data_IF_851973469617
#
_entry.id   IF_851973469617
#
_cell.length_a   1.000
_cell.length_b   1.000
_cell.length_c   1.000
_cell.angle_alpha   90.00
_cell.angle_beta   90.00
_cell.angle_gamma   90.00
#
_symmetry.space_group_name_H-M   'P 1'
#
loop_
_entity.id
_entity.type
_entity.pdbx_description
1 polymer ?
#
# COMPACT_ATOMS: atom_id res chain seq x y z
N UNK A 1 2.57 -12.28 2.66
CA UNK A 1 2.52 -10.84 2.03
C UNK A 1 2.53 -11.77 0.45
N UNK A 2 1.51 -10.84 -0.14
CA UNK A 2 1.44 -11.37 -1.80
C UNK A 2 1.48 -9.99 -2.80
N UNK A 3 3.07 -9.78 -3.56
CA UNK A 3 3.20 -9.14 -3.75
C UNK A 3 3.70 -9.29 -5.38
N UNK A 4 4.03 -8.87 -6.23
CA UNK A 4 4.42 -9.01 -7.74
C UNK A 4 6.16 -8.06 -7.29
N UNK A 5 7.52 -9.02 -7.09
CA UNK A 5 8.54 -8.23 -6.80
C UNK A 5 9.61 -8.11 -7.82
N UNK A 6 9.92 -7.10 -8.38
CA UNK A 6 11.22 -6.75 -9.08
C UNK A 6 12.41 -6.36 -8.66
N UNK A 7 13.69 -7.74 -8.37
CA UNK A 7 14.55 -7.01 -7.82
C UNK A 7 15.71 -7.22 -9.17
N UNK A 8 16.05 -5.52 -9.09
CA UNK A 8 17.30 -5.11 -10.20
C UNK A 8 18.52 -5.32 -9.23
N UNK A 9 19.42 -5.54 -9.47
CA UNK A 9 20.89 -5.28 -9.28
C UNK A 9 22.04 -5.62 -10.27
N UNK A 10 22.50 -3.92 -10.31
CA UNK A 10 23.75 -3.53 -10.29
C UNK A 10 24.85 -4.37 -10.65
N UNK A 11 25.50 -4.86 -11.78
CA UNK A 11 26.57 -5.96 -11.59
C UNK A 11 27.80 -5.46 -12.60
N UNK A 12 27.58 -4.37 -12.44
CA UNK A 12 29.14 -3.14 -12.30
C UNK A 12 29.90 -3.72 -11.21
N UNK A 13 29.76 -2.87 -10.19
CA UNK A 13 30.66 -2.59 -9.01
C UNK A 13 29.93 -2.91 -8.01
N UNK A 14 29.45 -3.85 -7.41
CA UNK A 14 28.84 -3.95 -6.20
C UNK A 14 29.44 -4.05 -5.05
N UNK A 15 29.90 -3.35 -4.04
CA UNK A 15 30.67 -3.52 -3.20
C UNK A 15 30.35 -4.02 -1.82
N UNK A 16 29.31 -4.78 -1.70
CA UNK A 16 29.18 -5.92 -0.79
C UNK A 16 27.88 -6.82 -1.55
N UNK A 17 28.46 -7.84 -2.24
CA UNK A 17 27.67 -8.56 -3.07
C UNK A 17 26.91 -9.65 -2.65
N UNK A 18 27.86 -10.17 -1.40
CA UNK A 18 27.42 -11.37 -0.46
C UNK A 18 26.20 -10.34 0.63
N UNK A 19 26.60 -9.14 0.87
CA UNK A 19 25.24 -8.64 1.98
C UNK A 19 23.63 -8.36 1.34
N UNK A 20 23.70 -8.03 -0.09
CA UNK A 20 22.63 -7.45 -1.33
C UNK A 20 22.23 -9.32 -1.10
N UNK A 21 22.85 -10.01 -1.04
CA UNK A 21 21.78 -11.31 -1.67
C UNK A 21 21.74 -12.19 -0.42
N UNK A 22 22.19 -11.91 0.83
CA UNK A 22 22.02 -12.35 1.93
C UNK A 22 20.19 -11.09 2.53
N UNK A 23 20.44 -10.00 2.45
CA UNK A 23 19.33 -9.11 2.31
C UNK A 23 18.18 -9.81 1.74
N UNK A 24 18.26 -10.05 0.57
CA UNK A 24 17.47 -10.66 -0.66
C UNK A 24 16.49 -11.90 -0.11
N UNK A 25 17.43 -12.67 0.46
CA UNK A 25 17.01 -13.94 0.94
C UNK A 25 16.51 -13.75 1.94
N UNK A 26 16.58 -12.74 3.08
CA UNK A 26 16.26 -12.70 4.44
C UNK A 26 14.92 -11.87 4.17
N UNK A 27 14.30 -11.33 2.80
CA UNK A 27 13.16 -10.63 2.63
C UNK A 27 12.13 -11.45 2.69
N UNK A 28 12.17 -12.91 1.42
CA UNK A 28 11.58 -13.96 1.64
C UNK A 28 11.69 -15.11 2.94
N UNK A 29 10.73 -15.43 3.34
CA UNK A 29 10.83 -16.12 4.75
C UNK A 29 10.69 -17.64 3.52
N UNK A 30 10.99 -18.82 4.40
CA UNK A 30 10.81 -20.12 4.03
C UNK A 30 9.70 -20.39 4.12
N UNK A 31 8.75 -19.94 4.70
CA UNK A 31 7.26 -20.04 4.58
C UNK A 31 6.71 -19.11 3.67
N UNK A 32 6.84 -18.44 2.97
CA UNK A 32 6.51 -17.83 1.97
C UNK A 32 5.73 -18.63 0.68
N UNK A 33 4.84 -18.48 0.21
CA UNK A 33 4.40 -18.96 -1.60
C UNK A 33 5.06 -18.13 -2.38
N UNK A 34 6.30 -18.48 -2.87
CA UNK A 34 6.57 -18.12 -4.38
C UNK A 34 5.92 -18.48 -5.01
N UNK A 35 5.94 -17.95 -6.52
CA UNK A 35 4.77 -18.59 -7.71
C UNK A 35 3.39 -18.29 -7.81
N UNK A 36 3.02 -19.48 -8.41
CA UNK A 36 1.04 -19.56 -8.46
C UNK A 36 0.94 -21.09 -8.23
N UNK A 37 -0.92 -20.63 -8.90
CA UNK A 37 -1.40 -22.11 -8.50
C UNK A 37 -1.34 -22.80 -7.05
N UNK A 38 -1.18 -22.03 -6.29
CA UNK A 38 -1.69 -22.51 -4.57
C UNK A 38 -3.23 -22.69 -4.44
N UNK A 39 -4.00 -23.06 -3.74
CA UNK A 39 -5.21 -23.06 -3.13
C UNK A 39 -5.51 -22.00 -2.48
N UNK A 40 -4.60 -21.20 -1.47
CA UNK A 40 -4.54 -20.16 -1.21
C UNK A 40 -3.83 -19.30 -1.97
N UNK A 41 -4.66 -18.08 -2.66
CA UNK A 41 -3.76 -17.28 -3.43
C UNK A 41 -2.88 -16.49 -2.92
N UNK A 42 -2.48 -16.14 -1.78
CA UNK A 42 -2.15 -15.56 -1.50
C UNK A 42 -0.30 -15.74 -1.41
N UNK A 43 0.37 -15.32 -2.79
CA UNK A 43 1.32 -15.50 -3.07
C UNK A 43 1.91 -14.42 -3.61
N UNK A 44 3.34 -14.47 -3.72
CA UNK A 44 4.30 -13.32 -3.91
C UNK A 44 5.39 -14.06 -5.00
N UNK A 45 5.68 -13.00 -6.36
CA UNK A 45 6.28 -13.68 -7.47
C UNK A 45 7.45 -12.86 -7.11
N UNK A 46 8.68 -13.40 -7.34
CA UNK A 46 10.17 -12.39 -7.93
C UNK A 46 10.91 -12.64 -9.33
N UNK A 47 10.98 -11.43 -9.50
CA UNK A 47 11.82 -11.22 -11.03
C UNK A 47 13.12 -10.82 -10.42
N UNK A 48 14.19 -11.38 -11.13
CA UNK A 48 15.16 -10.55 -11.20
C UNK A 48 16.15 -10.02 -12.70
N UNK A 49 16.31 -8.88 -12.82
CA UNK A 49 17.30 -8.41 -13.49
C UNK A 49 18.17 -7.86 -13.14
N UNK A 50 19.83 -8.16 -13.94
CA UNK A 50 21.29 -7.62 -13.60
C UNK A 50 20.98 -6.73 -14.99
N UNK A 51 22.15 -5.73 -14.43
CA UNK A 51 22.16 -4.79 -15.52
C UNK A 51 23.47 -4.29 -15.28
N UNK A 52 23.83 -3.67 -16.43
CA UNK A 52 25.41 -2.75 -16.56
C UNK A 52 25.10 -1.65 -17.84
N UNK A 53 25.66 -1.74 -19.22
CA UNK A 53 25.42 -1.31 -20.04
C UNK A 53 24.16 -1.51 -20.71
N UNK A 54 23.89 -2.69 -20.64
CA UNK A 54 22.32 -3.29 -20.88
C UNK A 54 21.56 -4.08 -19.67
N UNK A 55 20.53 -4.31 -19.20
CA UNK A 55 19.35 -4.55 -18.84
C UNK A 55 19.37 -6.58 -19.11
N UNK A 56 19.52 -7.66 -18.11
CA UNK A 56 19.14 -8.54 -18.10
C UNK A 56 18.09 -9.49 -17.43
N UNK A 57 17.04 -9.96 -18.07
CA UNK A 57 16.22 -10.53 -17.09
C UNK A 57 16.84 -12.24 -16.90
N UNK A 58 17.19 -12.07 -15.78
CA UNK A 58 17.44 -13.34 -15.26
C UNK A 58 16.70 -14.32 -14.69
N UNK A 59 15.36 -14.21 -14.41
CA UNK A 59 14.53 -14.30 -14.04
C UNK A 59 12.87 -13.67 -14.25
N UNK A 60 12.14 -14.02 -14.59
CA UNK A 60 10.90 -13.75 -14.88
C UNK A 60 9.86 -13.75 -13.93
N UNK A 61 8.72 -13.51 -13.48
CA UNK A 61 7.59 -13.69 -12.86
C UNK A 61 7.04 -15.34 -13.08
N UNK A 62 7.49 -16.03 -13.95
CA UNK A 62 6.86 -17.31 -13.86
C UNK A 62 8.44 -18.29 -13.69
N UNK A 63 9.62 -18.02 -13.68
CA UNK A 63 10.57 -18.93 -13.46
C UNK A 63 10.73 -19.34 -12.32
N UNK A 64 10.28 -18.55 -10.72
CA UNK A 64 10.46 -18.92 -9.51
C UNK A 64 8.75 -19.31 -9.28
N UNK A 65 8.89 -20.54 -8.81
CA UNK A 65 7.35 -21.16 -8.12
C UNK A 65 7.63 -21.65 -6.78
N UNK A 66 8.65 -21.33 -6.13
CA UNK A 66 8.74 -21.97 -4.90
C UNK A 66 9.74 -20.76 -4.12
N UNK A 67 10.36 -21.61 -2.83
CA UNK A 67 11.44 -20.86 -2.24
C UNK A 67 12.59 -21.47 -2.48
N UNK A 68 12.88 -22.85 -3.14
CA UNK A 68 13.81 -23.16 -3.51
C UNK A 68 14.33 -22.50 -4.74
N UNK A 69 13.44 -22.85 -5.68
CA UNK A 69 13.85 -21.30 -6.90
C UNK A 69 14.55 -20.86 -6.53
N UNK A 70 14.13 -19.94 -5.49
CA UNK A 70 14.30 -17.86 -5.58
C UNK A 70 15.79 -18.68 -4.83
N UNK A 71 16.33 -19.28 -3.49
CA UNK A 71 17.24 -19.59 -3.25
C UNK A 71 18.66 -20.44 -4.32
N UNK A 72 18.01 -20.97 -5.47
CA UNK A 72 19.11 -21.37 -6.29
C UNK A 72 19.67 -20.27 -7.65
N UNK A 73 18.06 -20.07 -7.72
CA UNK A 73 18.35 -18.54 -8.44
C UNK A 73 19.63 -17.42 -8.07
N UNK A 74 19.21 -17.34 -6.65
CA UNK A 74 20.25 -16.48 -5.87
C UNK A 74 21.97 -17.09 -5.68
N UNK A 75 21.80 -18.25 -5.76
CA UNK A 75 23.47 -19.14 -5.36
C UNK A 75 23.53 -18.84 -7.00
N UNK A 76 23.02 -18.93 -8.14
CA UNK A 76 23.22 -18.57 -9.55
C UNK A 76 24.09 -16.95 -9.95
N UNK A 77 23.45 -16.74 -9.19
CA UNK A 77 23.95 -15.24 -9.02
C UNK A 77 24.91 -14.89 -8.21
N UNK A 78 25.31 -15.12 -7.43
CA UNK A 78 26.29 -15.20 -6.23
C UNK A 78 27.47 -15.64 -7.25
N UNK A 79 27.61 -16.69 -7.67
CA UNK A 79 28.36 -17.56 -8.82
C UNK A 79 28.84 -16.82 -10.11
N UNK A 80 27.70 -16.08 -10.37
CA UNK A 80 28.15 -14.99 -11.59
C UNK A 80 29.06 -13.85 -11.62
N UNK A 81 30.26 -13.94 -12.22
CA UNK A 81 31.12 -12.86 -11.98
C UNK A 81 30.17 -11.85 -12.44
N UNK A 82 31.01 -10.35 -11.44
CA UNK A 82 30.90 -9.19 -11.82
C UNK A 82 31.38 -8.73 -13.53
N UNK A 83 30.84 -7.74 -13.92
CA UNK A 83 31.36 -7.17 -15.38
C UNK A 83 32.71 -6.52 -14.78
N UNK A 84 33.62 -6.45 -15.64
CA UNK A 84 34.84 -5.50 -15.77
C UNK A 84 34.24 -3.89 -16.27
N UNK A 85 33.48 -3.65 -16.94
CA UNK A 85 33.18 -2.32 -16.81
C UNK A 85 32.40 -1.47 -15.77
N UNK A 86 32.78 0.15 -15.43
CA UNK A 86 31.80 0.53 -14.42
C UNK A 86 31.00 1.66 -15.23
N UNK A 87 30.59 1.13 -16.52
CA UNK A 87 28.99 1.73 -16.99
C UNK A 87 27.87 0.77 -16.20
N UNK A 88 27.38 1.71 -15.52
CA UNK A 88 25.99 1.20 -15.43
C UNK A 88 24.46 2.01 -15.65
N UNK A 89 23.85 1.63 -16.36
CA UNK A 89 22.58 2.22 -17.37
C UNK A 89 21.46 1.67 -16.32
N UNK A 90 21.29 2.19 -15.26
CA UNK A 90 19.93 2.13 -14.44
C UNK A 90 18.79 2.17 -14.81
N UNK A 91 18.75 3.17 -16.48
CA UNK A 91 17.24 3.27 -16.75
C UNK A 91 17.01 2.14 -17.56
N UNK A 92 17.95 1.37 -18.14
CA UNK A 92 17.78 0.32 -19.14
C UNK A 92 16.98 -0.87 -17.87
N UNK A 93 17.50 -0.96 -16.82
CA UNK A 93 16.96 -2.05 -15.65
C UNK A 93 15.51 -1.31 -15.41
N UNK A 94 15.10 -0.14 -15.37
CA UNK A 94 13.66 0.18 -14.96
C UNK A 94 12.78 0.13 -15.97
N UNK A 95 13.44 -0.19 -17.23
CA UNK A 95 12.99 -0.68 -18.53
C UNK A 95 12.04 -1.60 -18.62
N UNK A 96 13.64 -2.64 -18.06
CA UNK A 96 13.47 -3.78 -18.33
C UNK A 96 12.12 -4.34 -16.93
N UNK A 97 11.93 -3.43 -15.85
CA UNK A 97 11.49 -4.12 -14.92
C UNK A 97 9.71 -3.53 -14.96
N UNK A 98 9.76 -2.42 -16.21
CA UNK A 98 8.44 -1.80 -16.56
C UNK A 98 7.73 -3.13 -17.80
N UNK A 99 8.83 -3.76 -18.44
CA UNK A 99 8.29 -4.62 -19.52
C UNK A 99 7.97 -6.03 -18.64
N UNK A 100 8.46 -6.26 -17.70
CA UNK A 100 8.10 -7.30 -16.90
C UNK A 100 7.36 -7.63 -16.19
N UNK A 101 6.49 -6.73 -15.86
CA UNK A 101 5.74 -6.07 -15.37
C UNK A 101 4.27 -6.04 -15.79
N UNK A 102 4.50 -5.27 -17.26
CA UNK A 102 3.43 -5.26 -18.57
C UNK A 102 3.42 -6.50 -18.88
N UNK A 103 4.14 -7.30 -19.18
CA UNK A 103 3.87 -8.55 -19.96
C UNK A 103 3.27 -9.68 -19.30
N UNK A 104 2.78 -8.98 -17.74
CA UNK A 104 1.77 -10.04 -17.01
C UNK A 104 0.50 -9.02 -16.42
N UNK A 105 0.14 -7.98 -17.30
CA UNK A 105 -1.23 -6.98 -17.55
C UNK A 105 -2.04 -7.82 -17.65
N UNK A 106 -3.35 -8.17 -17.15
CA UNK A 106 -4.11 -8.70 -16.75
C UNK A 106 -4.58 -10.33 -15.81
N UNK A 107 -2.81 -10.71 -15.56
CA UNK A 107 -2.82 -11.52 -14.58
C UNK A 107 -2.42 -11.26 -13.16
N UNK A 108 -3.06 -11.27 -12.14
CA UNK A 108 -2.58 -10.62 -11.38
C UNK A 108 -2.49 -9.33 -10.71
N UNK A 109 -3.83 -8.42 -11.18
CA UNK A 109 -4.02 -7.40 -11.17
C UNK A 109 -4.08 -7.04 -9.86
N UNK A 110 -5.22 -7.53 -8.98
CA UNK A 110 -5.17 -7.17 -7.57
C UNK A 110 -3.86 -7.09 -6.70
N UNK A 111 -2.85 -7.61 -7.02
CA UNK A 111 -1.51 -8.15 -5.92
C UNK A 111 -0.53 -6.51 -6.57
N UNK A 112 -0.42 -5.90 -5.55
CA UNK A 112 0.62 -4.71 -5.33
C UNK A 112 1.83 -4.75 -6.23
N UNK A 113 2.64 -4.26 -7.20
CA UNK A 113 4.01 -4.01 -7.60
C UNK A 113 5.12 -3.64 -6.98
N UNK A 114 6.45 -4.17 -7.10
CA UNK A 114 7.36 -3.26 -6.21
C UNK A 114 8.54 -3.03 -6.85
N UNK A 115 9.49 -2.64 -7.03
CA UNK A 115 10.28 -2.75 -7.91
C UNK A 115 11.71 -1.98 -7.17
N UNK A 116 12.94 -3.17 -6.38
CA UNK A 116 13.74 -2.93 -5.68
C UNK A 116 14.99 -2.84 -6.22
N UNK A 117 15.77 -1.78 -6.10
CA UNK A 117 17.25 -1.36 -6.82
C UNK A 117 17.87 -1.49 -5.96
N UNK A 118 19.09 -2.35 -5.92
CA UNK A 118 20.27 -2.69 -5.37
C UNK A 118 21.42 -2.15 -6.59
N UNK A 119 22.00 -0.47 -6.00
CA UNK A 119 23.55 -0.12 -6.77
C UNK A 119 24.52 0.45 -6.20
N UNK A 120 25.70 0.70 -6.30
CA UNK A 120 26.45 2.31 -5.36
C UNK A 120 26.77 3.05 -6.67
N UNK A 121 26.04 2.90 -7.56
CA UNK A 121 26.49 3.41 -8.72
C UNK A 121 25.35 4.88 -9.01
N UNK A 122 26.24 6.03 -9.52
CA UNK A 122 25.20 7.49 -9.29
C UNK A 122 24.93 7.82 -10.80
N UNK A 123 24.24 8.51 -10.79
CA UNK A 123 24.31 9.38 -12.47
C UNK A 123 24.61 9.19 -14.09
N UNK A 124 24.12 7.85 -14.01
CA UNK A 124 24.66 7.08 -15.44
C UNK A 124 23.61 6.71 -15.81
N UNK A 125 23.50 7.05 -16.79
CA UNK A 125 22.10 6.48 -18.01
C UNK A 125 22.50 6.59 -19.67
N UNK A 126 21.17 5.54 -20.27
CA UNK A 126 21.66 5.38 -21.72
C UNK A 126 20.58 6.50 -22.12
N UNK A 127 19.47 6.56 -22.39
CA UNK A 127 18.18 7.41 -22.74
C UNK A 127 17.79 8.69 -22.00
N UNK A 128 17.24 7.81 -20.91
CA UNK A 128 16.51 9.02 -19.82
C UNK A 128 17.00 8.72 -18.36
N UNK A 129 16.89 10.08 -18.04
CA UNK A 129 17.56 9.95 -16.53
C UNK A 129 16.44 8.82 -15.53
N UNK A 130 17.42 8.20 -14.68
CA UNK A 130 16.21 7.19 -14.10
C UNK A 130 15.53 7.86 -13.05
N UNK A 131 15.55 8.83 -12.84
CA UNK A 131 14.85 9.55 -11.88
C UNK A 131 13.14 9.92 -12.66
N UNK A 132 13.16 9.77 -14.00
CA UNK A 132 11.89 10.32 -14.94
C UNK A 132 11.17 8.96 -15.19
N UNK A 133 12.63 7.89 -15.81
CA UNK A 133 11.94 6.44 -15.67
C UNK A 133 10.85 6.05 -14.38
N UNK A 134 11.95 5.88 -13.17
CA UNK A 134 11.31 5.55 -11.99
C UNK A 134 10.05 6.58 -11.43
N UNK A 135 9.98 7.53 -11.78
CA UNK A 135 8.25 8.63 -11.68
C UNK A 135 7.29 8.40 -12.61
N UNK A 136 7.50 7.65 -13.70
CA UNK A 136 6.91 6.63 -14.64
C UNK A 136 6.01 5.36 -14.03
N UNK A 137 7.07 4.90 -13.39
CA UNK A 137 6.08 3.13 -12.35
C UNK A 137 5.54 4.10 -11.21
N UNK A 138 5.70 5.08 -10.85
CA UNK A 138 5.40 5.35 -9.69
C UNK A 138 3.94 6.21 -9.76
N UNK A 139 3.82 7.45 -10.66
CA UNK A 139 2.34 7.05 -11.50
C UNK A 139 1.18 6.40 -11.81
N UNK A 140 2.07 5.11 -12.07
CA UNK A 140 1.33 3.45 -12.11
C UNK A 140 1.00 3.10 -10.92
N UNK A 141 1.40 3.50 -9.93
CA UNK A 141 1.40 3.01 -8.63
C UNK A 141 2.11 1.92 -7.99
N UNK A 142 3.72 1.71 -8.63
CA UNK A 142 4.79 0.55 -8.42
C UNK A 142 5.38 1.24 -8.18
N UNK A 143 5.88 1.43 -6.67
CA UNK A 143 6.92 1.98 -6.12
C UNK A 143 8.15 1.73 -6.35
N UNK A 144 9.37 2.55 -6.31
CA UNK A 144 10.55 2.35 -6.52
C UNK A 144 11.58 2.66 -5.20
N UNK A 145 11.99 1.13 -4.70
CA UNK A 145 12.55 0.64 -3.48
C UNK A 145 14.52 1.07 -3.78
N UNK A 146 15.15 1.84 -3.68
CA UNK A 146 16.26 1.81 -3.62
C UNK A 146 17.53 1.51 -2.77
N UNK A 147 18.17 0.85 -2.92
CA UNK A 147 19.70 0.47 -1.80
C UNK A 147 20.82 0.90 -2.47
N UNK A 148 21.63 1.53 -1.54
CA UNK A 148 22.88 1.87 -1.57
C UNK A 148 23.29 0.74 -1.17
N UNK A 149 24.24 0.31 -1.72
CA UNK A 149 25.47 -1.23 -1.98
C UNK A 149 26.50 -0.39 -1.24
N UNK A 150 26.88 0.72 -1.15
CA UNK A 150 28.21 1.56 -0.74
C UNK A 150 27.79 2.65 -0.19
N UNK A 151 28.97 3.38 0.27
CA UNK A 151 29.58 3.98 1.61
C UNK A 151 29.01 5.38 1.03
N UNK A 152 28.55 6.05 -0.34
CA UNK A 152 28.80 7.26 -0.50
C UNK A 152 27.69 8.00 -0.16
N UNK A 153 27.67 9.01 0.53
CA UNK A 153 26.37 10.40 0.31
C UNK A 153 25.88 10.53 -0.68
N UNK A 154 26.97 10.82 -1.93
CA UNK A 154 26.07 11.47 -3.11
C UNK A 154 25.41 10.56 -3.72
N UNK A 155 25.88 8.95 -4.02
CA UNK A 155 24.88 8.03 -4.26
C UNK A 155 23.90 7.75 -3.33
N UNK A 156 23.85 8.04 -2.66
CA UNK A 156 22.22 7.63 -1.14
C UNK A 156 21.33 9.38 -2.01
N UNK A 157 22.42 10.15 -1.56
CA UNK A 157 21.26 11.38 -1.90
C UNK A 157 20.56 11.23 -3.45
N UNK A 158 21.46 10.71 -4.29
CA UNK A 158 20.85 10.24 -5.95
C UNK A 158 20.04 9.41 -6.17
N UNK A 159 19.92 8.52 -5.02
CA UNK A 159 18.80 7.79 -4.97
C UNK A 159 17.96 8.14 -4.29
N UNK A 160 17.54 8.86 -3.59
CA UNK A 160 16.33 9.08 -2.54
C UNK A 160 15.77 9.90 -4.15
N UNK A 161 16.27 10.68 -4.98
CA UNK A 161 15.61 11.31 -6.01
C UNK A 161 14.88 10.44 -6.83
N UNK A 162 15.32 8.88 -7.01
CA UNK A 162 15.21 7.90 -7.80
C UNK A 162 13.51 7.11 -6.92
N UNK A 163 13.90 7.06 -5.76
CA UNK A 163 12.76 5.79 -4.83
C UNK A 163 11.98 6.92 -4.59
N UNK A 164 10.86 6.01 -4.86
CA UNK A 164 9.29 6.48 -4.02
C UNK A 164 9.48 7.29 -2.72
N UNK A 165 8.70 7.92 -2.04
CA UNK A 165 8.49 8.80 -0.59
C UNK A 165 9.38 7.79 0.30
N UNK A 166 10.69 7.98 1.34
CA UNK A 166 10.90 7.32 2.46
C UNK A 166 11.47 5.82 2.23
N UNK A 167 11.68 5.54 0.38
CA UNK A 167 12.21 4.10 0.43
C UNK A 167 13.54 4.15 -0.44
N UNK A 168 14.21 5.16 -0.09
CA UNK A 168 15.59 4.75 -0.35
C UNK A 168 16.53 5.09 0.79
N UNK A 169 17.28 3.78 1.02
CA UNK A 169 17.82 2.53 1.91
C UNK A 169 19.11 2.57 1.73
N UNK A 170 20.12 2.13 2.60
CA UNK A 170 21.46 2.34 2.78
C UNK A 170 22.07 0.72 3.63
N UNK A 171 22.66 -0.13 2.84
CA UNK A 171 22.84 -1.61 3.21
C UNK A 171 23.72 -1.48 4.33
N UNK A 172 24.50 -0.66 4.34
CA UNK A 172 25.32 -0.73 5.62
C UNK A 172 24.95 0.05 6.98
N UNK A 173 23.41 0.91 7.14
CA UNK A 173 23.16 1.21 8.28
C UNK A 173 22.78 -0.22 9.25
N UNK A 174 22.72 -1.30 8.43
CA UNK A 174 22.32 -2.25 9.22
C UNK A 174 20.86 -2.69 9.74
N UNK A 175 19.95 -2.18 9.07
CA UNK A 175 18.60 -2.37 9.01
C UNK A 175 17.66 -2.44 7.57
N UNK A 176 18.50 -2.45 6.83
CA UNK A 176 17.42 -2.12 5.24
C UNK A 176 17.00 -3.63 4.84
N UNK A 177 17.37 -5.04 5.81
CA UNK A 177 15.89 -5.84 5.45
C UNK A 177 14.81 -5.22 6.42
N UNK A 178 14.64 -5.07 7.48
CA UNK A 178 13.43 -4.99 7.81
C UNK A 178 13.22 -3.24 7.51
N UNK A 179 13.90 -2.55 6.85
CA UNK A 179 13.26 -1.34 6.21
C UNK A 179 12.46 -1.80 4.84
N UNK A 180 12.80 -3.15 4.00
CA UNK A 180 12.55 -3.33 2.89
C UNK A 180 11.49 -4.17 3.28
N UNK A 181 10.88 -4.55 4.44
CA UNK A 181 10.09 -5.68 4.84
C UNK A 181 8.90 -4.91 4.99
N UNK A 182 9.53 -3.79 5.51
CA UNK A 182 8.12 -2.47 6.38
C UNK A 182 7.83 -2.04 4.91
N UNK A 183 8.62 -1.55 3.58
CA UNK A 183 8.17 -0.71 2.71
C UNK A 183 7.18 -2.31 1.97
N UNK A 184 7.69 -3.06 2.14
CA UNK A 184 6.56 -4.44 0.99
C UNK A 184 5.28 -4.40 1.86
N UNK A 185 5.39 -4.23 3.15
CA UNK A 185 4.15 -4.46 4.04
C UNK A 185 3.04 -3.14 3.83
N UNK A 186 3.69 -1.86 4.00
CA UNK A 186 3.40 -0.66 3.99
C UNK A 186 2.45 -0.78 2.34
N UNK A 187 2.77 -1.41 1.25
CA UNK A 187 2.54 -1.39 -0.22
C UNK A 187 1.48 -2.74 -0.07
N UNK A 188 1.87 -3.59 0.40
CA UNK A 188 0.54 -4.60 0.65
C UNK A 188 -0.91 -4.36 1.07
N UNK A 189 -0.43 -3.50 2.44
CA UNK A 189 -1.73 -2.36 2.47
C UNK A 189 -1.99 -1.68 1.93
N UNK A 190 -3.38 -1.72 1.46
CA UNK A 190 -4.51 -0.63 -0.08
C UNK A 190 -5.81 -1.17 0.07
N UNK A 191 -6.19 -0.03 -0.74
CA UNK A 191 -7.50 -0.23 -1.08
C UNK A 191 -8.01 -0.56 -2.22
N UNK A 192 -8.95 -1.18 -2.89
CA UNK A 192 -9.03 -1.59 -3.89
C UNK A 192 -9.66 -0.01 -4.71
N UNK A 193 -9.76 -0.24 -6.04
CA UNK A 193 -10.11 1.21 -6.47
C UNK A 193 -11.84 1.68 -6.28
N UNK A 194 -11.37 3.20 -6.07
CA UNK A 194 -12.86 3.82 -5.78
C UNK A 194 -12.84 4.02 -4.46
N UNK A 195 -11.94 3.11 -3.62
CA UNK A 195 -12.29 3.39 -1.73
C UNK A 195 -10.21 3.89 -1.67
N UNK A 196 -10.90 5.06 -0.47
CA UNK A 196 -9.99 5.70 0.08
C UNK A 196 -9.34 5.60 0.86
N UNK A 197 -7.74 5.17 1.45
CA UNK A 197 -7.32 4.84 2.66
C UNK A 197 -7.71 5.48 3.54
N UNK A 198 -7.60 5.03 4.99
CA UNK A 198 -7.39 6.44 5.77
C UNK A 198 -5.87 6.44 6.12
N UNK A 199 -5.52 7.57 5.89
CA UNK A 199 -4.16 8.14 6.09
C UNK A 199 -4.22 9.74 6.94
N UNK A 200 -3.34 9.21 8.05
CA UNK A 200 -2.89 10.57 8.83
C UNK A 200 -1.67 10.82 9.00
N UNK A 201 -1.25 12.27 8.41
CA UNK A 201 -2.55 13.37 7.87
C UNK A 201 -3.13 13.39 7.17
N UNK A 202 -4.05 13.92 6.61
CA UNK A 202 -5.12 13.37 5.53
C UNK A 202 -4.34 14.26 3.50
N UNK A 203 -4.10 13.81 3.20
CA UNK A 203 -3.25 13.74 1.79
C UNK A 203 -1.76 14.36 1.65
N UNK A 204 -1.04 13.69 3.27
CA UNK A 204 0.67 13.66 3.30
C UNK A 204 0.72 12.46 3.36
N UNK A 205 1.98 12.26 2.33
CA UNK A 205 2.45 10.73 2.46
C UNK A 205 3.16 10.58 3.90
N UNK A 206 2.15 10.48 4.84
CA UNK A 206 2.48 9.69 6.21
C UNK A 206 0.81 8.92 7.04
N UNK A 207 1.70 7.90 7.09
CA UNK A 207 1.15 6.82 7.94
C UNK A 207 -0.40 6.55 7.06
N UNK A 208 -0.59 5.00 6.44
CA UNK A 208 -2.11 4.48 5.73
C UNK A 208 -2.24 3.58 6.77
N UNK A 209 -3.30 3.66 7.55
CA UNK A 209 -3.98 2.61 8.32
C UNK A 209 -4.88 1.27 7.48
N UNK A 210 -5.01 0.20 7.70
CA UNK A 210 -5.63 -1.00 7.62
C UNK A 210 -7.40 -0.86 7.29
N UNK A 211 -7.35 0.21 7.26
CA UNK A 211 -9.09 1.15 6.70
C UNK A 211 -9.42 1.19 5.61
N UNK A 212 -10.01 1.26 4.43
CA UNK A 212 -10.37 1.74 3.39
C UNK A 212 -11.85 2.48 3.55
N UNK A 213 -12.10 3.99 3.33
CA UNK A 213 -13.69 4.29 3.36
C UNK A 213 -13.99 4.91 1.89
N UNK A 214 -15.13 4.35 1.25
CA UNK A 214 -15.89 4.69 -0.08
C UNK A 214 -17.05 5.93 1.12
N UNK A 215 -17.20 7.11 -0.40
CA UNK A 215 -17.81 7.89 -0.31
C UNK A 215 -18.98 7.68 -1.07
N UNK A 216 -20.69 7.63 -1.24
CA UNK A 216 -21.55 7.32 -2.39
C UNK A 216 -21.86 8.75 -2.54
N UNK A 217 -21.99 9.15 -3.97
CA UNK A 217 -22.59 10.60 -4.54
C UNK A 217 -24.37 10.24 -4.02
N UNK A 218 -24.73 9.59 -2.93
CA UNK A 218 -26.20 9.98 -3.10
C UNK A 218 -26.54 10.03 -1.31
N UNK A 219 -27.46 10.40 -1.02
CA UNK A 219 -27.65 10.70 0.47
C UNK A 219 -28.92 9.66 0.66
N UNK A 220 -28.95 9.34 1.70
CA UNK A 220 -30.44 8.35 2.55
C UNK A 220 -30.77 8.56 3.67
N UNK A 221 -31.51 8.10 4.09
CA UNK A 221 -32.05 7.93 5.47
C UNK A 221 -31.30 6.82 6.01
N UNK A 222 -31.12 6.96 7.86
CA UNK A 222 -29.94 6.23 8.45
C UNK A 222 -29.88 4.56 8.11
N UNK A 223 -31.09 4.21 7.92
CA UNK A 223 -31.57 2.79 7.57
C UNK A 223 -30.67 2.71 6.35
N UNK A 224 -31.41 3.09 5.05
CA UNK A 224 -30.85 2.97 3.77
C UNK A 224 -29.64 3.48 3.63
N UNK A 225 -28.82 3.92 4.37
CA UNK A 225 -27.11 4.36 4.38
C UNK A 225 -26.52 2.71 4.72
N UNK A 226 -27.32 2.31 6.12
CA UNK A 226 -26.48 1.01 6.37
C UNK A 226 -27.19 0.58 5.39
N UNK A 227 -27.95 -0.39 5.11
CA UNK A 227 -28.25 -1.30 3.73
C UNK A 227 -27.34 -1.06 2.52
N UNK A 228 -27.28 0.11 2.00
CA UNK A 228 -26.20 0.48 1.15
C UNK A 228 -25.25 0.07 1.37
N UNK A 229 -24.24 0.50 2.70
CA UNK A 229 -23.08 -0.46 2.66
C UNK A 229 -22.88 -1.81 2.93
N UNK A 230 -23.74 -2.42 3.42
CA UNK A 230 -23.78 -3.39 3.45
C UNK A 230 -23.91 -4.72 2.65
N UNK A 231 -24.95 -4.20 1.73
CA UNK A 231 -25.31 -4.80 0.27
C UNK A 231 -24.55 -4.61 -0.78
N UNK A 232 -23.98 -3.30 -0.99
CA UNK A 232 -23.15 -3.13 -2.23
C UNK A 232 -21.85 -3.49 -1.91
N UNK A 233 -21.19 -3.87 -1.05
CA UNK A 233 -19.63 -4.09 -1.11
C UNK A 233 -19.77 -5.23 0.36
N UNK A 234 -18.77 -6.45 -0.24
CA UNK A 234 -18.54 -7.17 0.93
C UNK A 234 -18.01 -6.46 2.09
N UNK A 235 -18.78 -6.86 3.06
CA UNK A 235 -18.37 -7.11 4.66
C UNK A 235 -18.07 -5.79 5.22
N UNK A 236 -18.36 -4.26 3.89
CA UNK A 236 -18.48 -3.06 4.40
C UNK A 236 -19.86 -2.79 5.31
N UNK A 237 -19.53 -1.92 5.90
CA UNK A 237 -20.43 -1.02 6.93
C UNK A 237 -20.43 0.14 7.43
N UNK A 238 -21.26 0.85 7.50
CA UNK A 238 -21.10 2.29 8.26
C UNK A 238 -19.60 2.89 9.17
N UNK A 239 -19.09 3.34 7.89
CA UNK A 239 -17.66 4.54 9.24
C UNK A 239 -17.93 4.47 10.94
N UNK A 240 -16.80 3.63 11.13
CA UNK A 240 -17.01 3.90 12.92
C UNK A 240 -15.68 5.26 13.03
N UNK A 241 -15.87 5.82 14.20
CA UNK A 241 -14.56 6.93 14.46
C UNK A 241 -14.64 6.60 16.08
N UNK A 242 -13.34 6.13 16.18
CA UNK A 242 -12.48 5.35 16.99
C UNK A 242 -11.54 6.32 17.94
N UNK A 243 -11.48 7.37 16.91
CA UNK A 243 -10.70 8.92 17.80
C UNK A 243 -11.31 10.19 16.75
N UNK A 244 -10.63 11.34 17.26
CA UNK A 244 -10.87 12.70 16.51
C UNK A 244 -10.02 12.98 15.23
N UNK A 245 -9.21 11.60 14.79
CA UNK A 245 -8.45 11.85 13.77
C UNK A 245 -9.14 11.63 12.45
N UNK A 246 -9.69 10.26 13.03
CA UNK A 246 -10.77 9.30 11.98
C UNK A 246 -12.11 10.23 11.57
N UNK A 247 -12.30 11.02 12.32
CA UNK A 247 -13.82 11.80 12.22
C UNK A 247 -13.20 13.00 11.23
N UNK A 248 -12.02 13.78 11.96
CA UNK A 248 -11.36 14.53 10.58
C UNK A 248 -11.56 14.17 9.51
N UNK A 249 -10.71 12.77 9.20
CA UNK A 249 -10.41 12.47 7.74
C UNK A 249 -12.04 12.35 7.16
N UNK A 250 -13.27 11.82 7.89
CA UNK A 250 -14.15 11.34 7.07
C UNK A 250 -14.98 12.39 6.52
N UNK A 251 -14.46 13.80 7.59
CA UNK A 251 -15.43 14.69 6.86
C UNK A 251 -13.92 15.55 5.70
N UNK A 252 -13.30 15.16 5.52
CA UNK A 252 -11.94 16.06 4.86
C UNK A 252 -12.41 15.12 3.11
N UNK A 253 -13.10 13.58 3.51
CA UNK A 253 -13.23 12.73 2.67
C UNK A 253 -14.03 13.13 1.89
N UNK A 254 -15.32 13.32 2.15
CA UNK A 254 -16.35 13.96 1.80
C UNK A 254 -16.47 15.38 0.93
N UNK A 255 -16.16 15.91 1.88
CA UNK A 255 -15.56 17.55 1.03
C UNK A 255 -14.69 17.46 -0.32
N UNK A 256 -13.88 16.46 0.16
CA UNK A 256 -12.87 16.30 -1.31
C UNK A 256 -13.43 15.86 -2.69
N UNK A 257 -14.79 15.24 -2.32
CA UNK A 257 -15.88 14.96 -3.60
C UNK A 257 -17.21 15.88 -3.89
N UNK A 258 -17.42 16.74 -2.94
CA UNK A 258 -18.61 17.61 -2.96
C UNK A 258 -18.49 18.45 -3.67
N UNK A 259 -19.35 19.16 -4.72
CA UNK A 259 -19.34 21.13 -5.01
C UNK A 259 -19.33 21.47 -3.39
N UNK A 260 -20.09 21.24 -2.74
CA UNK A 260 -20.75 22.22 -1.61
C UNK A 260 -19.96 21.23 -0.31
N UNK A 261 -19.92 22.75 1.00
CA UNK A 261 -19.58 22.20 1.86
C UNK A 261 -20.43 21.23 2.27
N UNK A 262 -20.06 20.04 2.73
CA UNK A 262 -20.97 18.87 3.53
C UNK A 262 -20.25 19.05 5.21
N UNK A 263 -21.59 19.40 5.44
CA UNK A 263 -21.47 19.83 7.43
C UNK A 263 -22.37 18.95 8.30
N UNK A 264 -22.64 17.77 7.34
CA UNK A 264 -23.89 16.36 8.43
C UNK A 264 -23.39 15.18 7.29
N UNK A 265 -23.20 14.04 7.98
CA UNK A 265 -23.36 12.58 7.31
C UNK A 265 -23.53 11.94 8.54
N UNK A 266 -24.40 10.46 7.87
CA UNK A 266 -24.44 9.48 9.26
C UNK A 266 -23.00 8.55 9.34
N UNK A 267 -22.83 8.42 10.14
CA UNK A 267 -21.74 7.64 10.84
C UNK A 267 -22.16 6.18 11.13
N UNK A 268 -21.57 5.23 11.60
CA UNK A 268 -21.79 3.71 12.17
C UNK A 268 -22.52 3.62 13.45
N UNK A 269 -22.75 4.92 13.71
CA UNK A 269 -22.94 5.11 15.21
C UNK A 269 -24.41 4.85 15.96
N UNK A 270 -24.68 3.37 16.70
CA UNK A 270 -25.84 2.93 16.96
C UNK A 270 -26.35 2.69 18.49
N UNK A 271 -27.33 3.22 18.93
CA UNK A 271 -27.75 3.02 20.48
C UNK A 271 -29.15 1.93 20.13
N UNK A 272 -28.21 0.52 21.09
CA UNK A 272 -29.16 -0.51 21.17
C UNK A 272 -29.55 -0.71 23.16
N UNK A 273 -30.71 -0.48 23.50
CA UNK A 273 -31.35 -0.57 25.10
C UNK A 273 -29.92 0.44 25.90
N UNK A 274 -29.88 2.22 25.64
CA UNK A 274 -29.06 2.90 25.86
C UNK A 274 -27.69 2.33 26.36
N UNK A 275 -27.44 1.63 25.47
CA UNK A 275 -25.41 1.51 24.92
C UNK A 275 -25.43 1.51 23.67
N UNK A 276 -24.46 2.57 23.74
CA UNK A 276 -23.83 3.02 22.19
C UNK A 276 -22.77 2.16 21.63
N UNK A 277 -22.73 1.57 20.72
CA UNK A 277 -22.12 0.54 19.35
C UNK A 277 -21.78 1.19 17.90
N UNK A 278 -20.46 0.88 17.38
CA UNK A 278 -19.88 1.00 16.20
C UNK A 278 -20.74 -0.16 15.28
N UNK A 279 -21.14 0.22 14.05
CA UNK A 279 -21.54 -0.47 13.36
C UNK A 279 -20.60 -1.47 12.74
N UNK A 280 -20.89 -2.55 12.14
CA UNK A 280 -19.76 -3.65 12.19
C UNK A 280 -19.85 -4.48 10.90
N UNK A 281 -19.02 -5.25 10.47
CA UNK A 281 -19.40 -6.30 9.45
C UNK A 281 -20.58 -6.89 9.68
N UNK A 282 -21.30 -7.51 8.87
CA UNK A 282 -22.22 -8.63 8.81
C UNK A 282 -21.67 -10.08 9.02
N UNK A 283 -22.08 -10.52 10.36
CA UNK A 283 -22.00 -11.48 11.44
C UNK A 283 -20.97 -11.39 12.28
N UNK A 284 -20.29 -9.82 12.66
CA UNK A 284 -19.36 -9.63 13.55
C UNK A 284 -19.99 -9.20 14.63
N UNK A 285 -19.75 -8.92 16.02
CA UNK A 285 -20.25 -8.34 17.18
C UNK A 285 -20.25 -6.90 17.37
N UNK A 286 -21.03 -6.07 17.13
CA UNK A 286 -21.12 -4.70 17.32
C UNK A 286 -19.82 -4.60 18.29
N UNK A 287 -19.54 -2.91 18.18
CA UNK A 287 -18.25 -2.70 18.90
C UNK A 287 -18.56 -1.74 19.76
N UNK A 288 -18.68 -1.72 20.81
CA UNK A 288 -19.23 -1.16 21.69
C UNK A 288 -17.88 0.09 21.98
N UNK A 289 -18.89 1.51 21.97
CA UNK A 289 -18.32 2.67 21.90
C UNK A 289 -17.38 2.74 22.97
N UNK A 290 -16.07 3.12 22.83
CA UNK A 290 -14.92 3.33 23.90
C UNK A 290 -14.54 5.09 24.25
N UNK A 291 -15.53 5.08 25.46
CA UNK A 291 -14.71 6.52 25.71
C UNK A 291 -13.71 7.93 25.38
N UNK A 292 -12.85 7.20 25.11
CA UNK A 292 -11.50 7.76 24.62
C UNK A 292 -12.27 8.54 23.07
N UNK A 293 -12.88 7.51 22.62
CA UNK A 293 -13.36 8.16 21.21
C UNK A 293 -14.43 9.67 20.85
N UNK A 294 -14.97 9.65 21.76
CA UNK A 294 -15.75 10.68 22.44
C UNK A 294 -16.71 10.84 23.24
N UNK A 295 -17.84 11.83 23.49
CA UNK A 295 -19.15 12.00 24.14
C UNK A 295 -19.99 11.43 23.76
N UNK A 296 -20.90 10.28 23.52
CA UNK A 296 -22.23 9.83 22.86
C UNK A 296 -23.19 10.99 22.89
N UNK A 297 -24.32 10.91 22.40
CA UNK A 297 -25.36 11.84 22.20
C UNK A 297 -26.37 11.72 23.52
N UNK A 298 -26.63 12.67 24.41
CA UNK A 298 -27.46 12.43 25.68
C UNK A 298 -29.01 11.84 25.82
N UNK A 299 -29.33 11.68 24.35
CA UNK A 299 -30.48 10.52 23.78
C UNK A 299 -29.93 9.57 23.12
N UNK A 300 -30.99 8.75 23.10
CA UNK A 300 -31.30 7.45 21.96
C UNK A 300 -31.72 8.15 20.81
N UNK A 301 -31.15 8.25 20.00
CA UNK A 301 -31.60 8.96 18.36
C UNK A 301 -31.08 8.07 17.56
N UNK A 302 -31.36 8.33 16.00
CA UNK A 302 -30.19 8.59 15.11
C UNK A 302 -29.07 8.97 15.07
N UNK A 303 -27.90 9.09 14.61
CA UNK A 303 -26.57 9.84 15.19
C UNK A 303 -26.10 10.47 13.44
N UNK A 304 -26.24 11.14 13.28
CA UNK A 304 -24.91 12.03 12.54
C UNK A 304 -24.28 12.48 13.15
N UNK A 305 -22.86 13.22 12.43
CA UNK A 305 -21.55 13.28 12.58
C UNK A 305 -22.30 15.19 12.15
N UNK A 306 -21.85 15.89 12.66
CA UNK A 306 -22.33 17.65 12.31
C UNK A 306 -21.14 18.61 13.14
N UNK A 307 -20.40 19.39 11.76
CA UNK A 307 -19.89 20.54 12.06
C UNK A 307 -20.69 21.58 12.32
N UNK A 308 -20.68 22.26 13.20
CA UNK A 308 -20.85 23.49 13.65
C UNK A 308 -20.22 24.68 13.50
N UNK A 309 -21.29 25.81 13.44
CA UNK A 309 -20.20 27.33 13.07
C UNK A 309 -19.39 27.75 13.68
N UNK A 310 -19.02 27.22 14.95
CA UNK A 310 -18.10 27.47 15.69
C UNK A 310 -16.63 26.51 15.50
N UNK A 311 -16.46 25.71 14.16
CA UNK A 311 -16.00 24.48 13.94
C UNK A 311 -15.90 23.77 14.53
N UNK A 312 -16.61 23.31 15.48
CA UNK A 312 -16.58 21.83 16.57
C UNK A 312 -16.97 20.88 16.22
N UNK A 313 -17.13 19.61 15.65
CA UNK A 313 -17.75 18.39 15.91
C UNK A 313 -18.47 17.57 16.72
N UNK A 314 -19.51 17.25 16.70
CA UNK A 314 -20.14 16.38 17.69
C UNK A 314 -20.86 15.35 17.23
N UNK A 315 -21.26 13.96 17.52
CA UNK A 315 -22.29 13.32 17.10
C UNK A 315 -23.51 13.81 18.28
N UNK A 316 -24.60 14.15 17.19
CA UNK A 316 -25.78 14.45 17.44
C UNK A 316 -26.75 13.89 16.78
N UNK A 317 -28.05 14.19 18.38
CA UNK A 317 -29.10 13.24 18.19
C UNK A 317 -30.18 13.60 16.78
N UNK A 318 -30.48 12.88 15.76
CA UNK A 318 -31.25 13.49 14.56
C UNK A 318 -32.48 12.37 14.50
N UNK A 319 -33.13 12.95 13.24
CA UNK A 319 -34.12 11.75 12.98
C UNK A 319 -33.97 10.81 11.94
N UNK A 320 -34.32 10.04 12.32
CA UNK A 320 -33.62 8.55 11.35
C UNK A 320 -34.31 8.71 9.92
N UNK A 321 -35.14 10.01 9.62
CA UNK A 321 -35.59 9.57 8.55
C UNK A 321 -35.27 10.93 7.59
N UNK A 322 -34.09 11.66 8.12
CA UNK A 322 -33.42 12.47 7.66
C UNK A 322 -32.51 12.07 6.49
N UNK A 323 -32.31 12.91 5.58
CA UNK A 323 -31.26 12.41 4.60
C UNK A 323 -30.18 13.11 4.81
N UNK A 324 -28.95 12.44 5.19
CA UNK A 324 -27.86 12.96 4.92
C UNK A 324 -26.73 11.82 3.96
N UNK A 325 -25.27 12.71 3.60
CA UNK A 325 -24.51 12.02 2.98
C UNK A 325 -24.07 10.87 4.16
N UNK A 326 -23.34 9.63 3.48
CA UNK A 326 -23.01 8.83 4.23
C UNK A 326 -21.40 8.10 3.79
N UNK A 327 -20.86 7.18 4.79
CA UNK A 327 -19.38 6.98 3.97
C UNK A 327 -19.35 5.04 4.93
N UNK A 328 -19.09 4.57 4.22
CA UNK A 328 -19.15 3.13 3.92
C UNK A 328 -17.52 2.90 4.08
N UNK A 329 -17.35 1.77 5.17
CA UNK A 329 -15.80 1.77 5.54
C UNK A 329 -15.91 -0.20 5.96
N UNK A 330 -14.68 -0.21 5.50
CA UNK A 330 -14.39 -1.97 5.32
C UNK A 330 -12.51 -1.92 5.89
N UNK A 331 -12.26 -3.11 5.99
CA UNK A 331 -10.86 -3.70 6.01
C UNK A 331 -10.04 -3.39 5.03
N UNK A 332 -8.67 -2.67 5.09
CA UNK A 332 -7.85 -2.73 3.67
C UNK A 332 -7.15 -4.54 3.24
N UNK A 333 -7.11 -4.15 2.27
CA UNK A 333 -6.39 -5.53 1.63
C UNK A 333 -5.11 -5.49 2.15
N UNK A 334 -4.91 -6.35 3.25
CA UNK A 334 -3.04 -6.57 3.45
C UNK A 334 -2.87 -7.66 3.65
N UNK A 335 -1.31 -8.22 4.64
CA UNK A 335 -1.27 -9.69 4.41
C UNK A 335 -2.19 -10.86 5.05
N UNK A 336 -3.38 -9.93 5.99
CA UNK A 336 -4.18 -10.72 6.53
C UNK A 336 -5.76 -10.94 6.10
N UNK A 337 -5.39 -9.75 5.53
CA UNK A 337 -6.59 -9.73 4.30
C UNK A 337 -6.67 -9.82 2.81
N UNK A 338 -6.88 -10.75 2.43
CA UNK A 338 -6.97 -11.25 1.14
C UNK A 338 -8.01 -10.17 -0.03
N UNK A 339 -7.61 -9.73 -0.86
CA UNK A 339 -8.49 -8.69 -1.80
C UNK A 339 -8.31 -9.08 -2.82
N UNK A 340 -9.30 -10.24 -3.74
CA UNK A 340 -9.83 -10.29 -4.45
C UNK A 340 -9.70 -9.63 -5.50
N UNK A 341 -9.38 -10.10 -6.97
CA UNK A 341 -9.89 -8.32 -7.76
C UNK A 341 -11.15 -8.75 -8.19
N UNK A 342 -12.32 -7.17 -8.20
CA UNK A 342 -13.57 -6.54 -8.34
C UNK A 342 -13.90 -6.83 -9.77
#
# INVERSE_FOLDING_TARGET
MWLDVVIIIDNCKIASTNLVYETILSLFDKNLQIGTGYADPRSTRVGFITYNYNATDVADFYKLQSYDDLKSQIQRLKMTPLTTTTVSRMDTALYAAMNMINSTAGFRDNYKKVVIVFTNVHGTYKSNPPKDVSKSLQMKGIPVITVNTGSSSDTQSWLKNIASTNMAFAIYDGNVTQEIQKAMTDINCYCNSGWIQYTWPWNVNQKAYGTCVYAPNVQSNREGAKQYCHQNYHNAYLVNELDQQKRTFNFAVLNSMSSSPVNAFYNGLINLNNVWFWDQPDQKPLQPLDPNSGAPPARAACVADMKYSDGTTAWTPVSCVNNFHFLCEKVACDTDNYCEYA
#
